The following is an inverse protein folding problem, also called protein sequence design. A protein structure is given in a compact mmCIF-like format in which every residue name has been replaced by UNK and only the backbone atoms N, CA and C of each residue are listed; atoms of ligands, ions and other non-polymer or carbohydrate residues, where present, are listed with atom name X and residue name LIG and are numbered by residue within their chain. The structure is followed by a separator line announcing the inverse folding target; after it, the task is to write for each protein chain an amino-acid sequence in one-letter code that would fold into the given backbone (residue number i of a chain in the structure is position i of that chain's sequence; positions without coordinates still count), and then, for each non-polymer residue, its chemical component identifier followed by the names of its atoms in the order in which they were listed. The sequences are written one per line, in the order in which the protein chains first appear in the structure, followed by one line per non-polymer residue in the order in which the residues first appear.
data_IF_321021606839
#
_entry.id   IF_321021606839
#
_cell.length_a   1.000
_cell.length_b   1.000
_cell.length_c   1.000
_cell.angle_alpha   90.00
_cell.angle_beta   90.00
_cell.angle_gamma   90.00
#
_symmetry.space_group_name_H-M   'P 1'
#
loop_
_entity.id
_entity.type
_entity.pdbx_description
1 polymer ?
#
# COMPACT_ATOMS: atom_id res chain seq x y z
N UNK A 1 -14.28 27.66 -6.85
CA UNK A 1 -13.39 27.05 -6.17
C UNK A 1 -13.62 26.23 -5.42
N UNK A 2 -13.64 26.30 -3.80
CA UNK A 2 -14.44 26.10 -3.01
C UNK A 2 -15.70 24.96 -3.10
N UNK A 3 -16.26 26.18 -3.17
CA UNK A 3 -17.96 25.02 -3.61
C UNK A 3 -18.36 24.21 -4.70
N UNK A 4 -17.35 24.56 -5.80
CA UNK A 4 -17.13 23.74 -6.88
C UNK A 4 -16.82 22.41 -6.61
N UNK A 5 -15.48 22.60 -5.78
CA UNK A 5 -14.76 21.23 -5.15
C UNK A 5 -15.44 20.38 -4.55
N UNK A 6 -16.54 21.00 -3.25
CA UNK A 6 -17.76 20.14 -2.91
C UNK A 6 -18.46 19.97 -3.26
N UNK A 7 -19.35 20.51 -4.14
CA UNK A 7 -20.21 19.90 -5.12
C UNK A 7 -20.12 18.80 -6.12
N UNK A 8 -18.79 18.81 -6.74
CA UNK A 8 -18.09 17.79 -7.01
C UNK A 8 -17.96 16.43 -6.15
N UNK A 9 -17.63 16.43 -4.79
CA UNK A 9 -17.05 15.69 -3.88
C UNK A 9 -18.52 14.80 -4.07
N UNK A 10 -19.78 15.69 -3.25
CA UNK A 10 -21.24 15.13 -2.84
C UNK A 10 -21.55 14.47 -4.49
N UNK A 11 -21.33 14.55 -5.67
CA UNK A 11 -21.70 14.29 -6.89
C UNK A 11 -20.88 13.00 -7.06
N UNK A 12 -19.37 13.09 -7.04
CA UNK A 12 -18.69 11.52 -6.95
C UNK A 12 -19.32 10.54 -5.68
N UNK A 13 -19.59 11.10 -4.48
CA UNK A 13 -19.91 10.12 -3.53
C UNK A 13 -21.69 9.68 -3.73
N UNK A 14 -22.61 10.43 -4.36
CA UNK A 14 -23.70 9.71 -4.57
C UNK A 14 -23.48 8.91 -6.05
N UNK A 15 -22.74 8.85 -6.84
CA UNK A 15 -22.48 8.24 -7.74
C UNK A 15 -21.74 6.83 -7.32
N UNK A 16 -20.75 6.94 -6.22
CA UNK A 16 -20.37 5.74 -5.93
C UNK A 16 -21.44 5.01 -5.07
N UNK A 17 -22.27 5.14 -4.57
CA UNK A 17 -23.05 5.22 -3.29
C UNK A 17 -24.50 4.22 -4.22
N UNK A 18 -24.43 5.25 -5.89
CA UNK A 18 -25.66 4.59 -6.72
C UNK A 18 -25.21 3.71 -7.61
N UNK A 19 -24.08 3.91 -7.75
CA UNK A 19 -22.89 2.39 -8.42
C UNK A 19 -23.27 1.13 -7.45
N UNK A 20 -22.98 1.28 -6.60
CA UNK A 20 -22.44 0.50 -5.51
C UNK A 20 -24.18 -0.27 -5.08
N UNK A 21 -24.91 0.61 -4.77
CA UNK A 21 -26.44 -0.23 -4.43
C UNK A 21 -26.56 -1.08 -5.76
N UNK A 22 -26.81 -0.06 -6.95
CA UNK A 22 -26.64 -1.10 -8.43
C UNK A 22 -26.15 -2.44 -8.54
N UNK A 23 -24.77 -2.44 -8.26
CA UNK A 23 -24.15 -3.56 -8.15
C UNK A 23 -24.57 -4.70 -6.88
N UNK A 24 -24.64 -4.42 -5.82
CA UNK A 24 -25.29 -5.00 -4.68
C UNK A 24 -26.82 -5.83 -4.84
N UNK A 25 -27.74 -4.54 -5.81
CA UNK A 25 -28.95 -5.50 -6.70
C UNK A 25 -28.94 -6.65 -7.89
N UNK A 26 -28.07 -6.49 -8.53
CA UNK A 26 -27.19 -7.10 -9.56
C UNK A 26 -26.70 -8.37 -9.44
N UNK A 27 -25.84 -8.43 -8.10
CA UNK A 27 -25.08 -9.25 -7.35
C UNK A 27 -25.93 -10.22 -6.75
N UNK A 28 -26.10 -11.71 -7.18
CA UNK A 28 -27.09 -12.41 -6.12
C UNK A 28 -25.94 -13.08 -5.05
N UNK A 29 -26.77 -13.01 -3.95
CA UNK A 29 -25.96 -13.59 -2.37
C UNK A 29 -24.96 -14.32 -2.79
N UNK A 30 -23.23 -14.45 -2.60
CA UNK A 30 -22.99 -15.84 -2.85
C UNK A 30 -22.99 -16.55 -1.45
N UNK A 31 -22.96 -17.77 -1.69
CA UNK A 31 -22.83 -18.63 -0.52
C UNK A 31 -21.57 -18.28 0.29
N UNK A 32 -21.93 -18.52 1.48
CA UNK A 32 -20.71 -18.58 2.64
C UNK A 32 -19.84 -19.40 2.40
N UNK A 33 -18.11 -18.64 2.16
CA UNK A 33 -17.68 -19.21 1.88
C UNK A 33 -17.04 -20.47 2.74
N UNK A 34 -16.76 -21.88 2.89
CA UNK A 34 -16.20 -22.69 3.26
C UNK A 34 -15.09 -22.07 3.88
N UNK A 35 -14.23 -21.35 3.45
CA UNK A 35 -13.03 -20.75 3.94
C UNK A 35 -13.00 -20.10 5.41
N UNK A 36 -14.08 -19.65 5.51
CA UNK A 36 -14.91 -19.10 7.17
C UNK A 36 -14.71 -20.06 7.82
N UNK A 37 -14.80 -21.25 7.71
CA UNK A 37 -15.13 -22.51 8.97
C UNK A 37 -13.84 -22.93 9.26
N UNK A 38 -12.53 -23.01 8.50
CA UNK A 38 -11.36 -23.27 8.85
C UNK A 38 -10.51 -22.94 9.74
N UNK A 39 -10.07 -23.07 11.04
CA UNK A 39 -9.28 -22.03 11.93
C UNK A 39 -8.26 -21.61 11.64
N UNK A 40 -7.34 -22.99 10.94
CA UNK A 40 -6.24 -23.14 10.61
C UNK A 40 -5.68 -21.83 9.50
N UNK A 41 -7.13 -21.48 8.29
CA UNK A 41 -7.11 -20.82 7.28
C UNK A 41 -6.68 -19.35 8.09
N UNK A 42 -7.92 -19.15 9.08
CA UNK A 42 -8.15 -17.77 9.55
C UNK A 42 -6.41 -17.74 10.78
N UNK A 43 -6.15 -18.03 11.29
CA UNK A 43 -5.19 -17.77 12.10
C UNK A 43 -4.04 -17.64 10.77
N UNK A 44 -3.53 -17.96 9.74
CA UNK A 44 -2.55 -18.17 8.25
C UNK A 44 -3.32 -16.53 7.96
N UNK A 45 -4.29 -16.47 7.52
CA UNK A 45 -5.00 -15.45 6.82
C UNK A 45 -4.66 -13.93 7.93
N UNK A 46 -4.69 -14.23 9.18
CA UNK A 46 -4.24 -12.97 9.86
C UNK A 46 -3.34 -13.06 10.05
N UNK A 47 -2.07 -13.70 10.26
CA UNK A 47 -0.61 -13.62 10.04
C UNK A 47 -0.89 -12.51 9.17
N UNK A 48 -0.96 -13.23 7.41
CA UNK A 48 -0.45 -12.17 6.28
C UNK A 48 -1.05 -10.60 6.87
N UNK A 49 -2.74 -10.47 6.79
CA UNK A 49 -2.95 -9.45 6.75
C UNK A 49 -2.88 -8.34 7.68
N UNK A 50 -2.15 -9.15 9.34
CA UNK A 50 -1.32 -8.26 9.85
C UNK A 50 0.01 -7.66 9.34
N UNK A 51 0.82 -8.21 8.97
CA UNK A 51 2.28 -7.74 7.93
C UNK A 51 1.61 -7.00 6.90
N UNK A 52 1.15 -7.43 6.04
CA UNK A 52 0.48 -6.25 4.96
C UNK A 52 -0.02 -5.32 5.28
N UNK A 53 -1.13 -5.06 5.77
CA UNK A 53 -1.74 -4.01 6.40
C UNK A 53 -0.79 -3.04 7.19
N UNK A 54 0.19 -3.37 7.91
CA UNK A 54 0.57 -2.82 8.79
C UNK A 54 2.36 -2.00 7.53
N UNK A 55 2.26 -3.08 6.78
CA UNK A 55 3.51 -2.45 5.22
C UNK A 55 2.77 -0.96 4.78
N UNK A 56 1.19 -1.33 4.21
CA UNK A 56 0.00 -0.67 3.39
C UNK A 56 0.39 0.75 4.55
N UNK A 57 -0.15 0.60 6.11
CA UNK A 57 0.03 1.96 6.81
C UNK A 57 1.04 2.56 6.92
N UNK A 58 2.35 2.14 6.84
CA UNK A 58 3.48 2.90 6.91
C UNK A 58 3.60 3.74 5.28
N UNK A 59 3.08 2.84 4.36
CA UNK A 59 2.70 3.80 3.41
C UNK A 59 2.16 4.98 3.06
N UNK A 60 0.50 5.10 3.45
CA UNK A 60 -0.10 5.46 3.34
C UNK A 60 0.10 6.81 4.82
N UNK A 61 0.88 7.03 5.50
CA UNK A 61 1.14 8.02 6.49
C UNK A 61 2.20 8.71 6.13
N UNK A 62 3.15 8.04 4.77
CA UNK A 62 4.44 9.01 4.52
C UNK A 62 3.24 9.86 3.18
N UNK A 63 2.27 9.55 2.50
CA UNK A 63 1.75 10.57 1.54
C UNK A 63 1.37 11.57 1.82
N UNK A 64 0.52 12.05 2.51
CA UNK A 64 -0.14 13.24 3.05
C UNK A 64 1.03 14.93 2.88
N UNK A 65 2.27 13.96 3.60
CA UNK A 65 3.13 15.05 4.44
C UNK A 65 4.35 15.71 3.64
N UNK A 66 4.46 14.30 2.58
CA UNK A 66 5.95 14.27 1.38
C UNK A 66 6.25 15.97 1.14
N UNK A 67 4.94 16.20 0.50
CA UNK A 67 5.72 17.87 -0.56
C UNK A 67 5.66 18.73 0.58
N UNK A 68 5.00 19.04 1.81
CA UNK A 68 5.01 19.78 3.06
C UNK A 68 6.40 19.87 3.41
N UNK A 69 6.83 18.41 3.60
CA UNK A 69 8.29 18.23 3.96
C UNK A 69 9.26 18.85 3.37
N UNK A 70 9.27 18.47 1.89
CA UNK A 70 10.06 19.37 1.11
C UNK A 70 10.50 20.62 0.79
N UNK A 71 9.21 21.57 1.21
CA UNK A 71 8.31 22.75 0.86
C UNK A 71 9.54 23.36 2.38
N UNK A 72 9.48 22.42 3.55
CA UNK A 72 9.85 23.10 4.78
C UNK A 72 11.08 23.01 4.70
N UNK A 73 12.10 22.34 3.91
CA UNK A 73 13.55 22.37 3.83
C UNK A 73 13.84 23.06 2.87
N UNK A 74 13.22 24.50 1.95
CA UNK A 74 13.11 25.05 0.95
C UNK A 74 13.61 25.05 -0.01
N UNK A 75 13.14 23.60 -0.08
CA UNK A 75 13.50 23.74 -1.73
C UNK A 75 12.36 24.19 -2.86
N UNK A 76 12.86 24.15 -3.96
CA UNK A 76 11.96 24.86 -5.17
C UNK A 76 11.12 23.47 -5.91
N UNK A 77 9.75 24.42 -6.14
CA UNK A 77 9.53 23.30 -6.87
C UNK A 77 9.44 22.21 -7.65
N UNK A 78 10.46 22.74 -8.49
CA UNK A 78 11.09 21.81 -9.74
C UNK A 78 12.00 20.66 -8.96
N UNK A 79 12.98 21.40 -8.22
CA UNK A 79 13.34 20.29 -7.23
C UNK A 79 12.28 19.24 -6.69
N UNK A 80 11.59 19.81 -5.92
CA UNK A 80 10.59 18.66 -5.45
C UNK A 80 9.71 17.40 -6.34
N UNK A 81 9.10 18.16 -7.59
CA UNK A 81 9.10 17.74 -8.97
C UNK A 81 9.97 16.58 -9.61
N UNK A 82 11.16 17.04 -9.22
CA UNK A 82 11.91 16.39 -10.02
C UNK A 82 12.40 14.99 -8.61
N UNK A 83 12.09 15.16 -7.18
CA UNK A 83 12.05 13.85 -6.31
C UNK A 83 11.02 12.85 -6.77
N UNK A 84 9.94 13.84 -6.71
CA UNK A 84 8.38 13.21 -6.90
C UNK A 84 8.74 12.18 -7.87
N UNK A 85 9.26 12.37 -9.54
CA UNK A 85 9.76 11.46 -10.71
C UNK A 85 10.17 10.72 -10.39
N UNK A 86 11.60 11.04 -10.05
CA UNK A 86 12.63 9.92 -9.60
C UNK A 86 12.26 9.09 -8.49
N UNK A 87 10.80 9.25 -8.18
CA UNK A 87 10.27 7.89 -7.00
C UNK A 87 9.21 7.04 -7.90
N UNK A 88 8.83 7.69 -8.40
CA UNK A 88 8.00 7.18 -9.97
C UNK A 88 8.68 6.37 -10.72
N UNK A 89 9.41 6.80 -11.27
CA UNK A 89 10.63 6.37 -12.66
C UNK A 89 11.27 5.26 -12.03
N UNK A 90 11.38 5.42 -10.74
CA UNK A 90 12.36 4.15 -9.84
C UNK A 90 11.50 2.87 -9.70
N UNK A 91 10.39 3.57 -9.37
CA UNK A 91 8.65 2.09 -9.12
C UNK A 91 8.93 1.48 -10.47
N UNK A 92 8.62 2.41 -11.52
CA UNK A 92 8.72 1.77 -12.75
C UNK A 92 9.84 1.02 -13.15
N UNK A 93 10.91 0.99 -12.98
CA UNK A 93 12.06 0.19 -13.58
C UNK A 93 12.34 -0.76 -12.70
N UNK A 94 11.78 -0.39 -11.31
CA UNK A 94 11.82 -1.78 -10.35
C UNK A 94 10.71 -2.59 -10.72
N UNK A 95 9.98 -2.22 -10.88
CA UNK A 95 8.62 -3.62 -11.22
C UNK A 95 8.66 -4.66 -12.18
N UNK A 96 9.40 -4.91 -13.21
CA UNK A 96 9.84 -5.95 -13.65
C UNK A 96 10.26 -7.00 -12.69
N UNK A 97 11.54 -6.64 -12.20
CA UNK A 97 12.58 -6.65 -11.21
C UNK A 97 11.91 -7.38 -9.65
N UNK A 98 10.17 -6.88 -9.57
CA UNK A 98 10.07 -7.23 -8.11
C UNK A 98 9.08 -8.07 -8.45
N UNK A 99 8.56 -8.61 -9.08
CA UNK A 99 8.39 -10.34 -9.63
C UNK A 99 9.36 -11.48 -9.83
N UNK A 100 10.30 -11.11 -10.34
CA UNK A 100 11.35 -12.08 -10.29
C UNK A 100 12.09 -12.31 -9.37
N UNK A 101 12.35 -11.01 -8.29
CA UNK A 101 13.06 -11.30 -6.90
C UNK A 101 12.36 -12.31 -5.63
N UNK A 102 11.51 -12.49 -5.49
CA UNK A 102 10.80 -13.43 -4.64
C UNK A 102 11.36 -14.84 -5.20
N UNK A 103 11.96 -15.46 -6.71
CA UNK A 103 12.42 -16.35 -7.10
C UNK A 103 13.46 -16.86 -7.08
N UNK A 104 14.66 -15.62 -6.94
CA UNK A 104 15.72 -15.81 -6.81
C UNK A 104 16.61 -15.37 -5.65
N UNK A 105 16.15 -14.66 -4.71
CA UNK A 105 16.51 -14.78 -3.20
C UNK A 105 15.15 -15.77 -2.26
N UNK A 106 14.27 -16.00 -2.80
CA UNK A 106 13.23 -16.27 -1.92
C UNK A 106 12.46 -15.53 -1.17
N UNK A 107 11.27 -15.92 -1.29
CA UNK A 107 10.06 -15.06 -1.03
C UNK A 107 9.63 -14.27 0.45
N UNK A 108 10.50 -14.80 1.50
CA UNK A 108 10.44 -14.14 3.14
C UNK A 108 11.49 -12.97 2.45
N UNK A 109 12.82 -13.52 2.43
CA UNK A 109 13.67 -12.69 1.85
C UNK A 109 13.08 -11.18 1.30
N UNK A 110 12.41 -11.28 0.19
CA UNK A 110 12.17 -10.19 -0.60
C UNK A 110 11.10 -9.54 0.43
N UNK A 111 10.63 -10.17 1.13
CA UNK A 111 9.82 -9.54 2.52
C UNK A 111 10.05 -8.11 3.05
N UNK A 112 11.46 -9.03 3.17
CA UNK A 112 12.75 -8.44 4.11
C UNK A 112 13.74 -7.25 3.60
N UNK A 113 13.67 -7.77 2.48
CA UNK A 113 13.66 -6.74 1.43
C UNK A 113 12.97 -5.36 1.40
N UNK A 114 11.57 -5.16 1.07
CA UNK A 114 10.71 -4.61 1.20
C UNK A 114 11.26 -2.95 2.67
N UNK A 115 10.72 -4.33 4.36
CA UNK A 115 11.07 -3.83 4.90
C UNK A 115 12.32 -2.68 5.28
N UNK A 116 13.75 -3.44 4.80
CA UNK A 116 14.92 -2.79 5.23
C UNK A 116 14.50 -1.41 3.97
N UNK A 117 14.73 -1.41 2.63
CA UNK A 117 14.48 -0.21 1.84
C UNK A 117 13.76 0.50 2.13
N UNK A 118 12.50 0.37 2.67
CA UNK A 118 11.24 0.93 2.99
C UNK A 118 11.92 2.01 4.06
N UNK A 119 12.14 1.05 5.43
CA UNK A 119 12.80 1.93 6.68
C UNK A 119 13.78 2.96 6.42
N UNK A 120 15.10 1.89 5.27
CA UNK A 120 15.95 3.32 4.80
C UNK A 120 15.44 4.86 4.20
N UNK A 121 14.64 4.79 3.72
CA UNK A 121 13.35 5.55 2.33
C UNK A 121 13.16 6.71 3.49
N UNK A 122 12.30 6.08 4.90
CA UNK A 122 11.84 6.54 6.09
C UNK A 122 13.12 7.58 6.79
N UNK A 123 14.52 6.99 7.13
CA UNK A 123 15.38 7.52 7.58
C UNK A 123 16.27 8.83 6.38
N UNK A 124 16.04 8.09 5.23
CA UNK A 124 17.13 9.79 3.99
C UNK A 124 15.51 10.98 4.13
N UNK A 125 14.46 10.98 4.82
CA UNK A 125 13.80 11.79 5.09
C UNK A 125 14.26 13.25 6.19
N UNK A 126 15.18 12.31 6.90
CA UNK A 126 15.49 12.79 8.20
C UNK A 126 16.53 14.36 7.79
N UNK A 127 16.99 13.78 6.58
CA UNK A 127 18.39 14.98 6.01
C UNK A 127 17.70 15.80 5.06
N UNK A 128 18.56 16.85 4.99
CA UNK A 128 18.23 18.22 4.60
C UNK A 128 19.14 18.12 3.36
N UNK A 129 20.03 16.94 2.64
CA UNK A 129 20.34 16.42 1.72
C UNK A 129 19.69 16.37 0.84
N UNK A 130 19.96 16.58 -0.34
CA UNK A 130 18.91 17.08 -1.90
C UNK A 130 19.10 15.35 -2.49
N UNK A 131 20.62 14.59 -2.18
CA UNK A 131 21.40 13.36 -3.09
C UNK A 131 21.04 12.41 -2.48
N UNK A 132 21.31 12.60 -0.34
CA UNK A 132 20.77 11.75 -0.25
C UNK A 132 18.95 11.55 0.27
N UNK A 133 18.28 12.28 -0.07
CA UNK A 133 16.45 12.34 -0.62
C UNK A 133 16.01 12.06 -1.88
N UNK A 134 16.86 12.32 -3.02
CA UNK A 134 17.18 11.59 -4.07
C UNK A 134 17.23 9.37 -4.17
N UNK A 135 18.01 9.37 -3.13
CA UNK A 135 18.93 8.02 -2.89
C UNK A 135 17.60 7.32 -2.04
N UNK A 136 16.93 7.90 -1.20
CA UNK A 136 15.82 7.73 -0.20
C UNK A 136 14.49 7.91 -1.86
N UNK A 137 14.23 8.31 -2.66
CA UNK A 137 12.69 8.56 -3.25
C UNK A 137 13.01 7.43 -4.37
N UNK A 138 14.72 6.80 -4.78
CA UNK A 138 15.42 5.70 -5.35
C UNK A 138 14.77 4.40 -4.34
N UNK A 139 15.39 4.12 -3.39
CA UNK A 139 14.53 3.34 -2.21
C UNK A 139 13.05 2.93 -2.27
N UNK A 140 12.45 4.24 -1.94
CA UNK A 140 10.98 4.75 -2.01
C UNK A 140 10.68 3.76 -3.16
N UNK A 141 10.82 4.02 -4.60
CA UNK A 141 10.50 3.17 -5.58
C UNK A 141 10.00 2.14 -5.42
N UNK A 142 12.03 1.54 -5.14
CA UNK A 142 12.08 -0.02 -4.95
C UNK A 142 11.05 -0.63 -4.29
N UNK A 143 10.73 -0.01 -2.86
CA UNK A 143 9.88 -0.36 -1.68
C UNK A 143 8.49 -0.66 -1.81
N UNK A 144 8.00 0.35 -2.94
CA UNK A 144 6.87 0.36 -3.67
C UNK A 144 6.20 -0.59 -4.41
N UNK A 145 7.26 -0.95 -5.03
CA UNK A 145 7.25 -2.19 -6.39
C UNK A 145 7.24 -2.98 -5.71
N UNK A 146 8.29 -3.69 -4.93
CA UNK A 146 7.49 -4.85 -3.92
C UNK A 146 6.83 -5.16 -2.61
N UNK A 147 6.12 -3.61 -2.40
CA UNK A 147 5.04 -3.76 -1.73
C UNK A 147 3.56 -5.06 -1.33
N UNK A 148 3.22 -4.77 -2.90
CA UNK A 148 1.96 -5.72 -3.39
C UNK A 148 2.53 -6.50 -3.71
N UNK A 149 3.28 -6.96 -4.77
CA UNK A 149 4.12 -8.03 -5.47
C UNK A 149 4.74 -9.19 -4.53
N UNK A 150 5.57 -8.75 -3.80
CA UNK A 150 6.16 -9.91 -2.66
C UNK A 150 5.33 -10.74 -1.83
N UNK A 151 4.79 -9.23 -0.87
CA UNK A 151 3.47 -10.41 0.09
C UNK A 151 2.87 -10.78 -0.64
N UNK A 152 1.77 -10.93 -1.69
CA UNK A 152 0.69 -11.43 -2.85
C UNK A 152 1.65 -12.37 -3.12
N UNK A 153 2.91 -12.76 -3.56
CA UNK A 153 3.67 -14.17 -3.64
C UNK A 153 4.08 -14.79 -2.50
N UNK A 154 4.08 -13.96 -1.46
CA UNK A 154 4.80 -14.95 -0.27
C UNK A 154 3.21 -15.80 0.28
N UNK A 155 2.04 -15.05 -0.13
CA UNK A 155 0.86 -15.40 0.44
C UNK A 155 0.72 -16.70 -0.26
N UNK A 156 0.43 -16.16 -1.81
CA UNK A 156 -0.33 -17.28 -2.20
C UNK A 156 0.77 -18.56 -2.57
N UNK A 157 2.69 -18.69 -2.40
CA UNK A 157 2.84 -20.04 -2.23
C UNK A 157 2.73 -20.46 -0.97
N UNK A 158 2.58 -20.26 0.32
CA UNK A 158 2.54 -20.44 1.53
C UNK A 158 0.64 -21.30 1.61
N UNK A 159 -0.19 -20.46 1.11
CA UNK A 159 -1.15 -20.89 0.81
C UNK A 159 -1.54 -22.56 0.12
N UNK A 160 -0.80 -21.62 -1.04
CA UNK A 160 -0.80 -23.36 -2.11
C UNK A 160 -0.12 -24.12 -1.43
N UNK A 161 1.32 -23.93 -1.76
CA UNK A 161 2.48 -25.13 -1.91
C UNK A 161 2.22 -25.45 -0.50
N UNK A 162 2.31 -24.89 0.97
CA UNK A 162 2.96 -25.35 2.58
C UNK A 162 1.24 -25.95 3.04
N UNK A 163 0.25 -24.72 2.75
CA UNK A 163 -1.19 -25.33 3.94
C UNK A 163 -1.77 -26.08 2.90
N UNK A 164 -2.00 -26.08 1.33
CA UNK A 164 -2.68 -26.98 0.47
C UNK A 164 -3.63 -26.46 0.65
N UNK A 165 -4.40 -25.36 0.80
CA UNK A 165 -5.54 -24.75 0.67
C UNK A 165 -6.64 -24.40 -0.61
N UNK A 166 -7.21 -24.89 -0.78
CA UNK A 166 -8.44 -24.01 -1.90
C UNK A 166 -7.31 -22.93 -2.19
N UNK A 167 -7.70 -22.57 -3.48
CA UNK A 167 -7.36 -21.92 -4.26
C UNK A 167 -8.25 -20.55 -4.51
N UNK A 168 -9.72 -21.01 -4.31
CA UNK A 168 -11.43 -20.06 -4.21
C UNK A 168 -11.18 -19.05 -3.00
N UNK A 169 -9.78 -19.18 -2.22
CA UNK A 169 -9.85 -18.85 -0.66
C UNK A 169 -9.21 -17.63 -1.22
N UNK A 170 -8.17 -18.02 -1.95
CA UNK A 170 -7.27 -16.55 -2.52
C UNK A 170 -8.03 -15.53 -2.30
N UNK A 171 -9.30 -15.29 -3.48
CA UNK A 171 -9.84 -13.82 -3.91
C UNK A 171 -10.41 -13.22 -2.32
N UNK A 172 -11.05 -14.45 -1.02
CA UNK A 172 -11.99 -13.60 -0.53
C UNK A 172 -10.23 -13.27 0.85
N UNK A 173 -9.10 -13.57 1.14
CA UNK A 173 -8.60 -12.86 1.87
C UNK A 173 -8.05 -11.44 0.95
N UNK A 174 -8.15 -11.83 -0.13
CA UNK A 174 -7.62 -9.89 -0.86
C UNK A 174 -8.43 -9.44 -0.69
N UNK A 175 -9.81 -9.83 -1.21
CA UNK A 175 -10.72 -8.89 -0.86
C UNK A 175 -10.76 -8.37 0.72
N UNK A 176 -10.80 -9.04 1.48
CA UNK A 176 -10.90 -8.48 3.02
C UNK A 176 -9.69 -7.51 3.02
N UNK A 177 -7.90 -7.67 3.03
CA UNK A 177 -7.09 -6.83 2.43
C UNK A 177 -7.25 -5.66 1.82
N UNK A 178 -8.02 -5.37 0.84
CA UNK A 178 -8.93 -4.22 0.05
C UNK A 178 -9.55 -3.67 0.97
N UNK A 179 -10.58 -3.96 1.91
CA UNK A 179 -11.62 -3.60 2.55
C UNK A 179 -10.64 -2.77 3.60
N UNK A 180 -10.02 -3.41 4.10
CA UNK A 180 -9.30 -2.88 5.48
C UNK A 180 -7.89 -1.57 5.09
N UNK A 181 -7.45 -1.97 3.85
CA UNK A 181 -7.00 -0.75 3.22
C UNK A 181 -7.82 0.56 2.81
N UNK A 182 -8.34 0.57 2.25
CA UNK A 182 -9.46 1.99 2.71
C UNK A 182 -9.83 2.45 3.50
N UNK A 183 -9.94 1.89 5.09
CA UNK A 183 -9.94 2.34 6.22
C UNK A 183 -9.01 2.47 6.69
N UNK A 184 -7.89 2.07 6.29
CA UNK A 184 -5.88 2.22 7.18
C UNK A 184 -6.27 3.51 6.37
N UNK A 185 -5.76 3.84 4.73
CA UNK A 185 -5.68 4.62 4.22
C UNK A 185 -6.24 6.24 5.01
N UNK A 186 -7.47 6.18 5.32
CA UNK A 186 -8.08 7.01 5.95
C UNK A 186 -7.27 7.21 7.15
N UNK A 187 -7.36 6.63 7.89
CA UNK A 187 -6.43 6.46 9.02
C UNK A 187 -5.12 6.94 9.27
N UNK A 188 -4.02 7.01 8.24
CA UNK A 188 -2.90 6.75 8.42
C UNK A 188 -2.87 8.57 7.83
N UNK A 189 -3.82 9.05 7.27
CA UNK A 189 -4.43 9.90 6.75
C UNK A 189 -4.37 11.51 8.12
N UNK A 190 -5.41 10.64 8.82
CA UNK A 190 -5.65 11.64 10.17
C UNK A 190 -4.63 11.65 11.12
N UNK A 191 -4.42 10.64 11.46
CA UNK A 191 -2.82 10.20 12.27
C UNK A 191 -1.65 11.13 11.68
N UNK A 192 -1.32 10.79 10.70
CA UNK A 192 -0.45 12.34 10.14
C UNK A 192 -0.73 13.55 10.29
N UNK A 193 -1.94 14.11 10.01
CA UNK A 193 -2.11 15.33 10.46
C UNK A 193 -1.91 15.95 12.12
N UNK A 194 -2.62 14.80 12.35
CA UNK A 194 -2.32 15.07 13.89
C UNK A 194 -0.75 14.94 14.58
N UNK A 195 -0.18 14.11 13.86
CA UNK A 195 0.59 14.12 14.50
C UNK A 195 1.65 15.15 14.05
N UNK A 196 1.79 15.68 12.75
CA UNK A 196 2.14 17.06 12.14
C UNK A 196 1.51 18.41 12.58
N UNK A 197 0.33 18.63 13.34
CA UNK A 197 0.10 19.31 13.53
C UNK A 197 -0.08 19.83 15.00
N UNK A 198 0.02 18.31 16.29
CA UNK A 198 0.72 18.48 17.69
C UNK A 198 1.99 18.69 17.93
N UNK A 199 3.05 17.85 16.94
CA UNK A 199 4.41 18.39 17.16
C UNK A 199 5.10 19.81 16.25
#
# INVERSE_FOLDING_TARGET
MLVTAYLAIIFLLVLCVGLELTARRLTPPQPTPTAVANPAFRRFQSVFLRAYLLALWADWLQGPYLYKLYRHYSFLESQIAILYVCGLASCVLFAPFSGWLPQALGRRQTCLLFCLSYSACCLTKLSTDYFVLIVGRVLGGLSTSLLATTFEAWYVHRHVDVYDFPKDWIPSTFAKAATWNHGLAVGAGLVANLLAEWL
#
